data_IF_163910466945
#
_entry.id   IF_163910466945
#
_cell.length_a   1.000
_cell.length_b   1.000
_cell.length_c   1.000
_cell.angle_alpha   90.00
_cell.angle_beta   90.00
_cell.angle_gamma   90.00
#
_symmetry.space_group_name_H-M   'P 1'
#
loop_
_entity.id
_entity.type
_entity.pdbx_description
1 polymer ?
#
# COMPACT_ATOMS: atom_id res chain seq x y z
N UNK A 1 9.89 -7.38 -28.07
CA UNK A 1 9.74 -6.19 -28.23
C UNK A 1 9.16 -5.34 -26.99
N UNK A 2 10.12 -4.18 -26.64
CA UNK A 2 9.86 -3.48 -25.30
C UNK A 2 8.34 -3.23 -25.71
N UNK A 3 7.62 -2.91 -24.09
CA UNK A 3 5.98 -2.58 -24.06
C UNK A 3 5.94 -1.40 -23.18
N UNK A 4 5.61 0.12 -23.90
CA UNK A 4 4.77 1.04 -22.64
C UNK A 4 3.53 0.87 -22.16
N UNK A 5 3.57 0.63 -21.21
CA UNK A 5 2.73 0.21 -20.38
C UNK A 5 2.04 1.64 -19.22
N UNK A 6 0.62 1.64 -18.98
CA UNK A 6 0.79 3.11 -18.18
C UNK A 6 -0.22 2.78 -17.14
N UNK A 7 0.04 3.65 -16.17
CA UNK A 7 -0.48 3.68 -14.89
C UNK A 7 -0.99 5.06 -14.43
N UNK A 8 -2.56 5.58 -14.22
CA UNK A 8 -3.14 6.12 -13.57
C UNK A 8 -3.77 5.49 -12.35
N UNK A 9 -3.60 6.79 -11.41
CA UNK A 9 -4.32 6.63 -10.42
C UNK A 9 -5.12 7.41 -9.78
N UNK A 10 -6.49 7.65 -8.97
CA UNK A 10 -7.28 8.83 -8.45
C UNK A 10 -8.03 8.22 -7.39
N UNK A 11 -8.10 9.33 -6.08
CA UNK A 11 -8.85 9.41 -4.93
C UNK A 11 -9.93 9.48 -5.06
N UNK A 12 -10.46 10.34 -6.15
CA UNK A 12 -12.28 10.51 -6.25
C UNK A 12 -12.63 10.32 -7.69
N UNK A 13 -13.71 10.49 -8.01
CA UNK A 13 -14.03 9.74 -9.53
C UNK A 13 -14.04 11.01 -10.16
N UNK A 14 -13.64 10.98 -11.12
CA UNK A 14 -13.77 12.12 -12.78
C UNK A 14 -13.35 12.30 -13.40
N UNK A 15 -12.74 13.42 -13.49
CA UNK A 15 -12.33 14.56 -14.30
C UNK A 15 -10.55 14.55 -14.06
N UNK A 16 -10.22 13.95 -13.04
CA UNK A 16 -8.43 13.83 -12.60
C UNK A 16 -8.45 12.52 -13.86
N UNK A 17 -9.04 11.68 -13.86
CA UNK A 17 -8.76 9.78 -14.53
C UNK A 17 -8.88 10.59 -15.92
N UNK A 18 -9.69 10.94 -16.44
CA UNK A 18 -9.45 11.01 -17.99
C UNK A 18 -8.71 11.83 -18.10
N UNK A 19 -8.11 13.24 -17.81
CA UNK A 19 -6.72 13.83 -18.00
C UNK A 19 -5.46 13.39 -18.12
N UNK A 20 -5.76 12.35 -16.93
CA UNK A 20 -4.36 11.30 -16.74
C UNK A 20 -4.58 10.16 -17.80
N UNK A 21 -5.28 9.30 -18.53
CA UNK A 21 -5.67 8.91 -19.67
C UNK A 21 -5.39 9.64 -20.42
N UNK A 22 -5.78 10.66 -21.22
CA UNK A 22 -5.21 11.29 -22.35
C UNK A 22 -3.83 12.44 -22.11
N UNK A 23 -3.28 12.43 -21.08
CA UNK A 23 -2.17 11.99 -21.05
C UNK A 23 -0.79 11.80 -20.72
N UNK A 24 -1.53 10.35 -20.85
CA UNK A 24 -0.63 8.80 -21.44
C UNK A 24 -1.30 8.45 -22.32
N UNK A 25 -2.12 8.65 -23.51
CA UNK A 25 -2.16 8.34 -24.79
C UNK A 25 -1.14 9.61 -25.73
N UNK A 26 -1.26 10.95 -25.16
CA UNK A 26 0.06 11.83 -25.75
C UNK A 26 1.60 11.00 -25.36
N UNK A 27 1.49 10.39 -24.60
CA UNK A 27 2.83 10.13 -24.40
C UNK A 27 3.11 8.82 -24.89
N UNK A 28 2.46 8.43 -26.00
CA UNK A 28 2.44 7.23 -27.25
C UNK A 28 2.13 5.57 -26.07
N UNK A 29 1.33 5.65 -24.88
CA UNK A 29 0.79 4.10 -24.20
C UNK A 29 -0.49 4.49 -24.87
N UNK A 30 -0.47 2.71 -25.68
CA UNK A 30 -1.94 2.19 -25.97
C UNK A 30 -3.00 2.06 -24.98
N UNK A 31 -4.08 2.44 -25.37
CA UNK A 31 -5.22 2.40 -24.45
C UNK A 31 -5.67 1.10 -23.57
N UNK A 32 -5.25 0.09 -24.80
CA UNK A 32 -5.39 -1.55 -23.65
C UNK A 32 -4.35 -1.90 -22.73
N UNK A 33 -3.34 -0.93 -22.57
CA UNK A 33 -2.25 -1.22 -21.83
C UNK A 33 -2.47 -0.21 -20.87
N UNK A 34 -3.01 0.33 -20.13
CA UNK A 34 -3.31 1.43 -19.10
C UNK A 34 -3.78 0.70 -18.28
N UNK A 35 -3.66 0.27 -17.08
CA UNK A 35 -4.00 0.31 -15.81
C UNK A 35 -4.20 1.21 -14.64
N UNK A 36 -5.20 1.14 -14.19
CA UNK A 36 -6.18 2.05 -13.38
C UNK A 36 -6.49 1.52 -12.18
N UNK A 37 -6.11 2.02 -10.69
CA UNK A 37 -7.25 2.25 -9.60
C UNK A 37 -7.51 3.63 -9.07
N UNK A 38 -8.59 3.12 -8.45
CA UNK A 38 -9.18 4.03 -7.53
C UNK A 38 -9.18 3.52 -6.17
N UNK A 39 -8.87 4.37 -5.37
CA UNK A 39 -8.22 4.94 -3.97
C UNK A 39 -9.66 5.24 -3.27
N UNK A 40 -10.18 4.49 -2.42
CA UNK A 40 -10.82 4.85 -1.26
C UNK A 40 -10.31 5.26 -0.10
N UNK A 41 -10.68 6.56 0.70
CA UNK A 41 -9.83 6.84 1.69
C UNK A 41 -9.40 6.01 2.99
N UNK A 42 -9.74 4.45 2.63
CA UNK A 42 -9.39 3.34 3.53
C UNK A 42 -8.04 3.18 3.49
N UNK A 43 -7.35 3.33 4.70
CA UNK A 43 -5.79 3.21 4.79
C UNK A 43 -5.30 1.32 4.28
N UNK A 44 -5.96 0.93 4.03
CA UNK A 44 -5.48 -0.69 3.10
C UNK A 44 -6.17 -0.81 1.98
N UNK A 45 -6.35 0.03 1.06
CA UNK A 45 -7.02 -0.30 -0.11
C UNK A 45 -5.77 -0.90 -0.75
N UNK A 46 -6.13 -1.84 -1.76
CA UNK A 46 -5.88 -2.81 -2.32
C UNK A 46 -5.06 -1.99 -3.59
N UNK A 47 -4.43 -2.33 -4.57
CA UNK A 47 -4.05 -1.63 -5.96
C UNK A 47 -3.84 -2.44 -7.52
N UNK A 48 -5.11 -3.06 -7.75
CA UNK A 48 -4.98 -4.37 -8.14
C UNK A 48 -4.72 -3.82 -9.79
N UNK A 49 -5.12 -3.20 -9.96
CA UNK A 49 -4.47 -2.22 -11.53
C UNK A 49 -3.17 -2.15 -11.86
N UNK A 50 -2.32 -1.12 -10.59
CA UNK A 50 -0.65 -1.98 -10.36
C UNK A 50 -0.32 -2.74 -10.20
N UNK A 51 -1.04 -3.60 -9.10
CA UNK A 51 -0.32 -5.48 -9.34
C UNK A 51 -0.29 -6.27 -10.46
N UNK A 52 -1.23 -5.94 -11.22
CA UNK A 52 -1.59 -6.33 -12.43
C UNK A 52 -0.76 -6.05 -13.77
N UNK A 53 -0.48 -4.78 -13.56
CA UNK A 53 0.61 -3.94 -14.24
C UNK A 53 2.38 -4.67 -13.96
N UNK A 54 2.40 -4.82 -12.72
CA UNK A 54 4.02 -5.50 -12.55
C UNK A 54 3.72 -6.79 -12.55
N UNK A 55 2.46 -7.52 -12.51
CA UNK A 55 3.00 -9.29 -12.96
C UNK A 55 2.93 -9.09 -14.64
N UNK A 56 2.22 -8.39 -15.34
CA UNK A 56 2.86 -8.30 -16.82
C UNK A 56 4.00 -7.75 -17.28
N UNK A 57 4.26 -6.67 -16.64
CA UNK A 57 5.68 -5.74 -17.02
C UNK A 57 6.87 -7.17 -17.07
N UNK A 58 7.68 -6.87 -18.19
CA UNK A 58 9.17 -7.69 -18.40
C UNK A 58 10.22 -6.74 -18.49
N UNK A 59 11.04 -7.41 -18.23
CA UNK A 59 12.80 -6.61 -18.38
C UNK A 59 12.90 -5.27 -19.87
N UNK A 60 12.78 -4.50 -19.72
CA UNK A 60 13.42 -3.54 -21.20
C UNK A 60 11.68 -2.89 -21.44
N UNK A 61 10.51 -3.45 -20.66
CA UNK A 61 9.54 -2.46 -20.43
C UNK A 61 9.34 -0.85 -20.23
N UNK A 62 8.89 -0.40 -20.19
CA UNK A 62 8.87 1.16 -19.56
C UNK A 62 7.25 1.28 -19.26
N UNK A 63 7.48 1.86 -17.49
CA UNK A 63 6.29 2.12 -17.26
C UNK A 63 5.81 3.86 -16.93
N UNK A 64 4.97 4.34 -17.60
CA UNK A 64 4.84 5.61 -17.84
C UNK A 64 3.54 6.04 -17.00
N UNK A 65 3.65 7.41 -16.34
CA UNK A 65 2.81 8.07 -15.17
C UNK A 65 2.84 9.37 -15.28
N UNK A 66 1.21 9.90 -15.17
CA UNK A 66 1.58 11.42 -15.46
C UNK A 66 2.13 12.22 -14.22
N UNK A 67 2.41 11.63 -13.32
CA UNK A 67 3.21 11.90 -11.86
C UNK A 67 3.99 10.95 -11.02
N UNK A 68 5.05 11.21 -10.34
CA UNK A 68 5.77 9.85 -9.57
C UNK A 68 4.62 9.57 -8.76
N UNK A 69 4.30 10.73 -7.83
CA UNK A 69 3.34 10.51 -6.67
C UNK A 69 1.93 8.85 -7.21
N UNK A 70 2.05 8.70 -8.47
CA UNK A 70 0.93 8.23 -8.88
C UNK A 70 1.22 6.17 -8.83
N UNK A 71 2.56 6.18 -8.36
CA UNK A 71 3.53 5.15 -8.27
C UNK A 71 3.67 4.55 -6.61
N UNK A 72 2.79 5.50 -5.62
CA UNK A 72 2.86 5.52 -4.40
C UNK A 72 1.77 6.33 -2.86
N UNK A 73 1.21 5.88 -1.85
CA UNK A 73 0.10 7.17 -1.18
C UNK A 73 2.02 7.59 -0.71
N UNK A 74 2.80 7.07 -0.30
CA UNK A 74 3.74 7.65 0.74
C UNK A 74 5.17 7.90 -0.40
N UNK A 75 6.08 8.79 0.23
CA UNK A 75 7.53 9.19 -0.35
C UNK A 75 7.91 7.51 -0.28
N UNK A 76 8.18 6.81 0.38
CA UNK A 76 8.16 5.31 0.82
C UNK A 76 7.91 4.39 -0.14
N UNK A 77 6.50 4.69 -0.04
CA UNK A 77 5.78 3.72 -1.14
C UNK A 77 5.83 3.82 -2.72
N UNK A 78 6.41 5.04 -3.14
CA UNK A 78 6.91 5.48 -4.40
C UNK A 78 8.17 4.81 -4.42
N UNK A 79 9.01 5.12 -3.47
CA UNK A 79 11.01 5.03 -3.62
C UNK A 79 10.81 3.31 -4.07
N UNK A 80 9.79 2.64 -3.14
CA UNK A 80 10.07 1.24 -2.95
C UNK A 80 9.38 0.58 -4.20
N UNK A 81 8.44 0.86 -4.50
CA UNK A 81 8.07 0.74 -6.32
C UNK A 81 8.91 0.77 -7.31
N UNK A 82 9.59 2.09 -7.14
CA UNK A 82 10.58 2.43 -8.56
C UNK A 82 11.85 1.80 -7.84
N UNK A 83 12.30 1.48 -6.56
CA UNK A 83 13.60 0.03 -6.42
C UNK A 83 13.30 -1.12 -7.48
N UNK A 84 11.71 -1.53 -7.14
CA UNK A 84 11.85 -2.87 -7.68
C UNK A 84 11.51 -3.02 -9.42
N UNK A 85 11.00 -2.07 -9.89
CA UNK A 85 11.09 -1.63 -11.30
C UNK A 85 12.39 -1.81 -11.54
N UNK A 86 13.10 -1.22 -10.79
CA UNK A 86 14.81 -0.86 -11.37
C UNK A 86 15.32 -2.43 -11.39
N UNK A 87 15.30 -3.01 -10.22
CA UNK A 87 15.75 -4.49 -10.08
C UNK A 87 15.54 -5.54 -11.05
N UNK A 88 14.08 -5.64 -11.07
CA UNK A 88 13.03 -6.08 -12.73
C UNK A 88 13.92 -5.19 -14.07
N UNK A 89 14.10 -3.90 -13.96
CA UNK A 89 15.05 -3.59 -15.39
C UNK A 89 13.51 -3.54 -16.43
N UNK A 90 12.73 -2.65 -15.43
CA UNK A 90 11.89 -1.96 -15.82
C UNK A 90 11.79 -0.20 -16.01
N UNK A 91 11.61 0.22 -16.83
CA UNK A 91 11.92 1.50 -16.86
C UNK A 91 10.71 2.24 -16.69
N UNK A 92 10.95 3.32 -15.70
CA UNK A 92 10.01 4.51 -15.71
C UNK A 92 10.06 5.91 -16.40
N UNK A 93 8.76 6.44 -16.77
CA UNK A 93 8.61 8.31 -17.42
C UNK A 93 7.36 8.41 -16.71
N UNK A 94 8.28 9.50 -15.86
CA UNK A 94 7.33 10.44 -15.26
C UNK A 94 7.27 11.36 -15.96
N UNK A 95 5.78 12.09 -16.19
CA UNK A 95 5.88 13.12 -17.66
C UNK A 95 5.89 14.75 -16.62
N UNK A 96 4.93 14.59 -15.78
CA UNK A 96 5.18 15.90 -15.04
C UNK A 96 6.74 16.68 -14.26
N UNK A 97 7.33 15.31 -13.79
CA UNK A 97 8.64 15.67 -13.35
C UNK A 97 9.63 15.36 -14.07
N UNK A 98 9.12 15.29 -15.86
CA UNK A 98 10.24 14.74 -16.57
C UNK A 98 11.29 13.49 -16.53
N UNK A 99 10.93 12.90 -15.34
CA UNK A 99 11.92 11.55 -14.84
C UNK A 99 12.03 10.48 -15.86
N UNK A 100 13.01 10.31 -16.84
CA UNK A 100 13.17 9.12 -17.62
C UNK A 100 14.12 8.30 -17.31
N UNK A 101 14.01 6.85 -16.65
CA UNK A 101 15.14 5.95 -16.08
C UNK A 101 15.78 5.22 -17.76
N UNK A 102 15.72 5.72 -18.27
CA UNK A 102 16.23 5.46 -19.85
C UNK A 102 16.82 6.34 -19.85
N UNK A 103 17.43 7.44 -19.41
CA UNK A 103 18.31 8.42 -19.32
C UNK A 103 19.22 7.93 -18.19
N UNK A 104 20.67 8.58 -18.34
CA UNK A 104 21.39 8.05 -17.05
C UNK A 104 20.84 9.38 -16.36
N UNK A 105 20.65 10.43 -16.54
CA UNK A 105 20.10 11.74 -15.42
C UNK A 105 18.30 10.49 -14.35
N UNK A 106 17.81 10.16 -15.13
CA UNK A 106 16.69 9.66 -14.50
C UNK A 106 17.17 8.54 -13.64
N UNK A 107 17.67 7.83 -14.24
CA UNK A 107 18.74 6.52 -13.39
C UNK A 107 19.28 7.13 -12.31
N UNK A 108 20.09 7.97 -12.28
CA UNK A 108 20.77 8.87 -10.82
C UNK A 108 19.73 9.16 -9.90
N UNK A 109 18.44 9.67 -10.53
CA UNK A 109 17.47 10.08 -9.78
C UNK A 109 16.46 8.78 -8.75
N UNK A 110 16.40 8.17 -9.46
CA UNK A 110 15.93 6.54 -9.48
C UNK A 110 16.60 5.83 -8.32
N UNK A 111 18.17 5.77 -8.75
CA UNK A 111 18.63 5.58 -7.89
C UNK A 111 18.97 6.09 -6.08
N UNK A 112 18.81 7.38 -6.16
CA UNK A 112 18.81 8.24 -5.16
C UNK A 112 17.55 7.74 -4.29
N UNK A 113 16.39 7.80 -5.16
CA UNK A 113 14.67 7.29 -4.65
C UNK A 113 14.90 6.23 -3.71
N UNK A 114 15.60 5.39 -4.51
CA UNK A 114 16.14 3.38 -3.74
C UNK A 114 16.46 3.80 -2.83
N UNK A 115 17.67 4.48 -2.59
CA UNK A 115 18.59 4.95 -1.20
C UNK A 115 17.28 5.66 0.16
N UNK A 116 16.88 6.55 -0.34
CA UNK A 116 15.89 7.51 0.87
C UNK A 116 14.81 6.04 0.82
N UNK A 117 14.06 5.28 0.35
CA UNK A 117 13.54 3.89 0.34
C UNK A 117 13.83 3.32 1.61
N UNK A 118 15.24 2.99 1.31
CA UNK A 118 15.86 2.33 2.07
C UNK A 118 16.40 2.84 3.78
N UNK A 119 16.99 3.99 3.71
CA UNK A 119 16.70 4.57 4.64
C UNK A 119 15.76 5.02 5.48
N UNK A 120 14.50 5.01 5.04
CA UNK A 120 13.27 5.12 6.00
C UNK A 120 12.51 3.42 6.06
N UNK A 121 12.97 2.58 5.58
CA UNK A 121 13.25 1.23 6.12
C UNK A 121 13.40 0.92 7.38
N UNK A 122 14.83 1.34 7.57
CA UNK A 122 15.64 1.11 8.81
C UNK A 122 15.56 2.08 9.64
N UNK A 123 14.81 3.55 9.18
CA UNK A 123 14.63 4.29 10.09
C UNK A 123 13.18 4.05 10.96
N UNK A 124 12.37 3.38 10.31
CA UNK A 124 11.15 2.44 10.77
C UNK A 124 11.58 1.86 11.95
N UNK A 125 11.85 0.72 11.14
CA UNK A 125 13.16 -0.80 12.21
C UNK A 125 13.37 -0.03 13.60
N UNK A 126 14.35 1.33 13.35
CA UNK A 126 14.87 1.65 14.73
C UNK A 126 13.93 2.20 15.34
N UNK A 127 13.02 2.87 15.18
CA UNK A 127 11.78 3.63 16.03
C UNK A 127 10.70 2.51 16.35
N UNK A 128 10.39 1.28 15.81
CA UNK A 128 9.51 0.37 16.38
C UNK A 128 10.30 -0.16 17.43
N UNK A 129 11.69 -0.68 17.15
CA UNK A 129 12.31 -1.44 18.31
C UNK A 129 13.05 -0.30 19.76
N UNK A 130 12.79 1.10 19.68
CA UNK A 130 12.75 1.80 20.51
C UNK A 130 11.17 1.80 21.09
N UNK A 131 10.45 2.20 20.44
CA UNK A 131 9.13 2.12 20.97
C UNK A 131 8.79 0.75 21.80
N UNK A 132 9.29 -0.67 21.44
CA UNK A 132 9.37 -2.29 22.00
C UNK A 132 10.09 -1.53 23.25
N UNK A 133 11.54 -1.28 23.33
CA UNK A 133 12.37 -1.06 24.66
C UNK A 133 11.34 -0.43 25.40
N UNK A 134 11.05 1.01 24.89
CA UNK A 134 10.46 1.89 25.92
C UNK A 134 9.03 1.53 26.91
N UNK A 135 8.36 0.99 25.96
CA UNK A 135 7.20 -0.68 26.56
C UNK A 135 7.74 -1.46 27.83
N UNK A 136 8.74 -1.97 27.17
CA UNK A 136 9.62 -2.83 28.25
C UNK A 136 9.81 -2.49 29.57
N UNK A 137 10.61 -1.01 29.41
CA UNK A 137 10.98 -0.76 30.50
C UNK A 137 10.03 0.38 31.44
N UNK A 138 9.18 0.23 30.88
CA UNK A 138 7.13 0.69 31.57
C UNK A 138 6.60 -0.45 31.75
N UNK A 139 7.14 -1.31 31.76
CA UNK A 139 6.50 -3.16 32.18
C UNK A 139 4.56 -3.43 31.30
N UNK A 140 5.03 -2.65 30.12
CA UNK A 140 3.60 -1.95 29.55
C UNK A 140 3.69 -3.47 28.50
N UNK A 141 2.50 -4.55 28.24
CA UNK A 141 2.42 -5.67 27.04
C UNK A 141 3.13 -4.85 25.83
N UNK A 142 3.77 -6.00 25.31
CA UNK A 142 4.57 -5.50 24.12
C UNK A 142 2.97 -5.52 23.01
N UNK A 143 1.55 -5.96 23.35
CA UNK A 143 0.85 -5.73 22.02
C UNK A 143 -0.17 -5.12 22.94
N UNK A 144 -0.98 -4.49 21.66
CA UNK A 144 -1.97 -3.74 22.41
C UNK A 144 -3.13 -4.42 23.47
N UNK A 145 -3.00 -4.37 24.96
CA UNK A 145 -3.95 -4.62 25.64
C UNK A 145 -5.23 -5.43 25.28
N UNK A 146 -5.77 -6.54 25.54
CA UNK A 146 -7.10 -7.09 25.56
C UNK A 146 -8.38 -6.24 25.28
N UNK A 147 -9.24 -5.75 24.61
CA UNK A 147 -10.29 -5.03 25.41
C UNK A 147 -11.28 -5.57 26.55
N UNK A 148 -11.40 -6.88 26.59
CA UNK A 148 -11.83 -7.43 27.18
C UNK A 148 -10.91 -8.29 28.24
N UNK A 149 -11.38 -8.44 29.91
CA UNK A 149 -10.47 -9.26 30.29
C UNK A 149 -10.90 -10.80 30.53
N UNK A 150 -10.35 -11.36 31.21
CA UNK A 150 -10.17 -12.79 30.70
C UNK A 150 -11.56 -13.24 30.93
N UNK A 151 -12.18 -12.90 32.86
CA UNK A 151 -13.60 -13.67 32.69
C UNK A 151 -14.53 -13.04 31.55
N UNK A 152 -14.51 -11.69 31.39
CA UNK A 152 -15.55 -11.47 30.25
C UNK A 152 -15.09 -12.19 28.74
N UNK A 153 -14.01 -12.65 28.53
CA UNK A 153 -13.86 -13.01 27.03
C UNK A 153 -13.99 -14.92 27.12
N UNK A 154 -14.27 -15.47 28.37
CA UNK A 154 -14.54 -16.63 29.02
C UNK A 154 -16.88 -16.45 29.12
N UNK A 155 -16.64 -15.22 29.43
CA UNK A 155 -18.40 -14.94 29.33
C UNK A 155 -18.84 -14.80 28.48
N UNK A 156 -18.05 -14.29 27.43
CA UNK A 156 -18.29 -14.12 25.73
C UNK A 156 -18.40 -15.49 24.91
N UNK A 157 -17.72 -15.95 25.50
CA UNK A 157 -17.44 -17.33 24.91
C UNK A 157 -18.55 -18.68 25.28
N UNK A 158 -19.07 -18.32 26.86
CA UNK A 158 -20.02 -19.41 27.12
C UNK A 158 -21.61 -18.57 26.77
N UNK A 159 -21.80 -17.47 26.35
CA UNK A 159 -22.94 -16.78 25.70
C UNK A 159 -22.94 -16.96 24.42
N UNK A 160 -21.53 -17.13 23.66
CA UNK A 160 -21.81 -17.61 22.44
C UNK A 160 -22.03 -19.16 22.06
N UNK A 161 -21.80 -20.22 23.33
CA UNK A 161 -22.15 -21.46 23.29
C UNK A 161 -23.88 -21.81 22.85
N UNK A 162 -24.19 -20.38 23.78
CA UNK A 162 -25.69 -21.04 24.21
C UNK A 162 -26.86 -20.40 22.22
N UNK A 163 -25.71 -20.02 21.55
CA UNK A 163 -26.62 -19.15 20.33
C UNK A 163 -26.69 -18.44 19.80
N UNK A 164 -26.19 -17.16 20.89
CA UNK A 164 -26.63 -15.85 20.93
C UNK A 164 -25.66 -15.17 19.22
N UNK A 165 -26.67 -14.41 18.50
CA UNK A 165 -25.75 -13.84 17.53
C UNK A 165 -24.82 -13.18 17.84
N UNK A 166 -23.30 -13.27 17.46
CA UNK A 166 -22.16 -12.50 17.60
C UNK A 166 -22.04 -11.08 17.25
N UNK A 167 -23.12 -10.72 16.68
CA UNK A 167 -23.63 -9.49 16.72
C UNK A 167 -24.02 -8.70 18.07
N UNK A 168 -24.98 -9.64 18.30
CA UNK A 168 -25.48 -8.89 19.57
C UNK A 168 -24.53 -8.80 21.03
N UNK A 169 -24.14 -9.94 21.10
CA UNK A 169 -22.73 -10.60 21.77
C UNK A 169 -21.82 -9.15 21.62
N UNK A 170 -21.55 -8.45 20.44
CA UNK A 170 -20.26 -7.57 20.62
C UNK A 170 -20.60 -6.68 20.38
N UNK A 171 -22.18 -6.32 20.76
CA UNK A 171 -22.63 -4.66 20.96
C UNK A 171 -22.20 -4.87 22.50
N UNK A 172 -23.21 -6.14 23.30
CA UNK A 172 -23.26 -6.03 24.42
C UNK A 172 -22.20 -5.81 25.40
N UNK A 173 -20.46 -6.24 24.46
CA UNK A 173 -19.16 -6.40 25.55
C UNK A 173 -19.03 -4.90 24.59
N UNK A 174 -19.07 -4.10 24.12
CA UNK A 174 -18.85 -2.85 23.54
C UNK A 174 -17.36 -3.21 22.91
N UNK A 175 -17.39 -4.42 22.00
CA UNK A 175 -16.36 -4.43 21.26
C UNK A 175 -16.85 -4.95 19.33
N UNK A 176 -16.10 -4.40 18.92
CA UNK A 176 -16.12 -4.57 17.22
C UNK A 176 -16.77 -6.00 16.85
N UNK A 177 -17.41 -6.60 16.06
CA UNK A 177 -17.26 -7.78 15.59
C UNK A 177 -16.45 -8.92 15.44
N UNK A 178 -15.27 -8.42 14.54
CA UNK A 178 -13.64 -8.60 14.39
C UNK A 178 -12.79 -9.35 15.79
N UNK A 179 -13.51 -7.86 16.52
CA UNK A 179 -12.77 -8.75 18.03
C UNK A 179 -13.63 -9.66 18.59
N UNK A 180 -14.73 -9.80 18.12
CA UNK A 180 -15.75 -10.99 19.38
C UNK A 180 -15.44 -12.34 18.53
N UNK A 181 -15.27 -11.95 17.29
CA UNK A 181 -14.85 -13.48 16.60
C UNK A 181 -13.75 -13.83 16.39
N UNK A 182 -12.69 -12.71 17.14
CA UNK A 182 -11.49 -13.33 17.48
C UNK A 182 -11.29 -14.41 19.06
N UNK A 183 -12.22 -13.84 20.27
CA UNK A 183 -12.31 -14.25 21.05
C UNK A 183 -13.09 -15.46 21.21
N UNK A 184 -13.64 -15.89 20.45
CA UNK A 184 -14.27 -17.03 19.80
C UNK A 184 -13.43 -18.01 19.08
N UNK A 185 -12.24 -18.10 18.30
CA UNK A 185 -11.33 -18.82 17.84
C UNK A 185 -10.54 -18.73 18.66
N UNK A 186 -9.57 -18.21 19.73
CA UNK A 186 -8.82 -18.66 20.35
C UNK A 186 -9.50 -19.62 21.44
#
# INVERSE_FOLDING_TARGET
>A
MATTLGYARVSTIGQDLDAQLAALADAGVNADRIYTDKLSGAANTTRPGLAALLDYARAGDTVVVTAIDRLGRSVAEVTRTIADLSERRILVRAIREGIDTATPTGRAVAAIMATLAELELELGKERRAAARESRRARSLPATKPYKLSIDRQEQLRRLAATGEPVAELAAAFGIGRATAYRYLSE
#
